data_IF_242256528929
#
_entry.id   IF_242256528929
#
_cell.length_a   1.000
_cell.length_b   1.000
_cell.length_c   1.000
_cell.angle_alpha   90.00
_cell.angle_beta   90.00
_cell.angle_gamma   90.00
#
_symmetry.space_group_name_H-M   'P 1'
#
loop_
_entity.id
_entity.type
_entity.pdbx_description
1 polymer ?
#
# COMPACT_ATOMS: atom_id res chain seq x y z
N UNK A 1 8.47 -9.45 -5.54
CA UNK A 1 9.67 -9.21 -6.34
C UNK A 1 10.19 -10.97 -6.27
N UNK A 2 10.38 -11.98 -5.21
CA UNK A 2 10.51 -13.41 -5.39
C UNK A 2 9.69 -14.17 -6.81
N UNK A 3 8.69 -13.95 -6.75
CA UNK A 3 8.06 -14.48 -8.11
C UNK A 3 8.92 -13.90 -9.39
N UNK A 4 9.16 -13.06 -9.70
CA UNK A 4 10.02 -12.62 -10.49
C UNK A 4 11.31 -13.08 -10.44
N UNK A 5 11.88 -12.69 -9.57
CA UNK A 5 13.09 -13.01 -9.62
C UNK A 5 13.79 -14.88 -9.80
N UNK A 6 12.53 -15.59 -9.43
CA UNK A 6 12.39 -16.99 -9.92
C UNK A 6 11.76 -17.66 -11.35
N UNK A 7 11.01 -16.41 -11.79
CA UNK A 7 10.47 -16.60 -12.95
C UNK A 7 9.39 -17.27 -13.58
N UNK A 8 8.56 -16.98 -12.12
CA UNK A 8 7.09 -17.73 -11.55
C UNK A 8 6.09 -16.99 -11.71
N UNK A 9 4.64 -17.33 -11.90
CA UNK A 9 3.13 -16.80 -12.07
C UNK A 9 3.15 -15.69 -10.97
N UNK A 10 2.68 -14.55 -11.19
CA UNK A 10 1.90 -14.26 -10.06
C UNK A 10 0.59 -14.09 -10.06
N UNK A 11 -0.15 -14.79 -9.13
CA UNK A 11 -1.54 -14.93 -8.67
C UNK A 11 -2.17 -13.11 -8.60
N UNK A 12 -3.16 -13.15 -9.14
CA UNK A 12 -4.27 -11.95 -8.58
C UNK A 12 -5.29 -12.55 -7.96
N UNK A 13 -6.22 -12.18 -7.13
CA UNK A 13 -7.09 -12.17 -6.13
C UNK A 13 -8.40 -11.64 -6.15
N UNK A 14 -9.42 -12.64 -6.26
CA UNK A 14 -10.31 -11.39 -6.56
C UNK A 14 -10.58 -11.11 -4.89
N UNK A 15 -10.51 -9.57 -4.95
CA UNK A 15 -10.89 -9.01 -3.70
C UNK A 15 -12.45 -9.47 -3.23
N UNK A 16 -13.60 -9.10 -3.35
CA UNK A 16 -14.90 -10.19 -3.05
C UNK A 16 -14.84 -11.46 -2.52
N UNK A 17 -13.98 -12.07 -2.83
CA UNK A 17 -13.52 -13.54 -2.32
C UNK A 17 -12.74 -13.55 -1.22
N UNK A 18 -11.69 -12.52 -0.79
CA UNK A 18 -11.19 -12.68 -0.23
C UNK A 18 -11.82 -11.92 1.22
N UNK A 19 -12.83 -11.01 0.92
CA UNK A 19 -13.29 -10.48 2.39
C UNK A 19 -14.54 -11.40 2.79
N UNK A 20 -14.79 -12.28 2.31
CA UNK A 20 -16.05 -13.74 2.33
C UNK A 20 -14.92 -14.71 3.04
N UNK A 21 -14.11 -14.65 2.95
CA UNK A 21 -13.01 -16.28 3.46
C UNK A 21 -12.35 -15.28 4.73
N UNK A 22 -12.08 -13.92 4.56
CA UNK A 22 -10.97 -13.74 5.76
C UNK A 22 -12.04 -13.04 7.14
N UNK A 23 -13.16 -12.09 6.11
CA UNK A 23 -13.86 -11.25 6.70
C UNK A 23 -13.01 -9.88 7.31
N UNK A 24 -12.36 -9.61 6.15
CA UNK A 24 -11.76 -8.32 6.11
C UNK A 24 -11.61 -7.44 4.53
N UNK A 25 -11.24 -6.57 3.85
CA UNK A 25 -11.15 -6.11 2.83
C UNK A 25 -9.38 -6.84 2.38
N UNK A 26 -10.05 -6.68 1.10
CA UNK A 26 -8.33 -7.46 0.74
C UNK A 26 -7.35 -6.57 0.90
N UNK A 27 -7.54 -4.96 1.22
CA UNK A 27 -6.38 -4.20 1.16
C UNK A 27 -6.03 -4.46 2.71
N UNK A 28 -6.43 -4.74 3.56
CA UNK A 28 -6.23 -4.96 5.15
C UNK A 28 -5.59 -6.21 5.48
N UNK A 29 -5.53 -7.16 4.63
CA UNK A 29 -4.65 -8.37 4.60
C UNK A 29 -3.27 -8.41 3.86
N UNK A 30 -2.41 -9.14 4.71
CA UNK A 30 -0.98 -8.74 4.28
C UNK A 30 -0.91 -10.07 3.00
N UNK A 31 -0.87 -9.48 1.60
CA UNK A 31 -0.64 -10.54 0.84
C UNK A 31 0.76 -11.40 0.76
N UNK A 32 2.08 -11.08 1.28
CA UNK A 32 2.82 -11.53 1.45
C UNK A 32 3.09 -12.82 2.13
N UNK A 33 2.13 -12.57 3.53
CA UNK A 33 2.27 -13.45 4.68
C UNK A 33 0.86 -14.66 4.31
N UNK A 34 0.08 -14.05 3.63
CA UNK A 34 -1.32 -15.07 3.06
C UNK A 34 -1.26 -15.49 1.47
N UNK A 35 -0.03 -15.16 0.91
CA UNK A 35 0.17 -15.40 -0.47
C UNK A 35 -0.27 -17.41 -0.92
N UNK A 36 0.58 -18.01 -0.33
CA UNK A 36 0.16 -19.19 -0.64
C UNK A 36 -1.01 -20.05 0.38
N UNK A 37 -1.44 -19.57 1.24
CA UNK A 37 -2.57 -19.80 1.71
C UNK A 37 -3.79 -19.14 0.64
N UNK A 38 -3.59 -18.33 0.23
CA UNK A 38 -4.59 -17.95 -1.03
C UNK A 38 -4.82 -18.36 -1.79
N UNK A 39 -3.35 -19.01 -2.66
CA UNK A 39 -3.25 -19.64 -3.93
C UNK A 39 -3.86 -21.03 -3.50
N UNK A 40 -3.58 -21.81 -2.81
CA UNK A 40 -4.19 -22.97 -2.51
C UNK A 40 -5.76 -22.96 -2.08
N UNK A 41 -6.07 -21.91 -1.90
CA UNK A 41 -7.89 -21.59 -1.12
C UNK A 41 -8.85 -21.89 -2.16
N UNK A 42 -9.60 -22.77 -2.85
CA UNK A 42 -10.36 -22.75 -3.89
C UNK A 42 -11.28 -22.27 -3.95
N UNK A 43 -12.11 -21.49 -2.78
CA UNK A 43 -13.10 -20.33 -2.13
C UNK A 43 -12.81 -19.17 -2.79
N UNK A 44 -11.31 -19.06 -3.07
CA UNK A 44 -10.92 -17.86 -3.92
C UNK A 44 -10.79 -17.44 -5.29
N UNK A 45 -11.08 -17.11 -6.33
CA UNK A 45 -11.37 -17.27 -7.55
C UNK A 45 -9.78 -16.19 -7.61
N UNK A 46 -9.12 -16.38 -8.75
CA UNK A 46 -7.36 -16.24 -9.03
C UNK A 46 -7.68 -16.13 -10.85
N UNK A 47 -6.59 -14.97 -11.14
CA UNK A 47 -6.06 -14.95 -12.19
C UNK A 47 -4.71 -15.36 -11.88
N UNK A 48 -3.71 -15.35 -13.32
CA UNK A 48 -2.23 -15.14 -13.51
C UNK A 48 -1.62 -14.21 -14.39
N UNK A 49 -0.77 -13.69 -14.07
CA UNK A 49 0.03 -13.33 -14.95
C UNK A 49 1.58 -13.82 -14.96
N UNK A 50 2.39 -12.91 -15.51
CA UNK A 50 4.28 -13.49 -15.58
C UNK A 50 4.54 -12.23 -14.82
N UNK A 51 4.90 -12.49 -13.87
CA UNK A 51 5.84 -11.71 -12.45
C UNK A 51 6.62 -10.53 -13.09
N UNK A 52 7.65 -11.00 -14.25
CA UNK A 52 8.29 -10.12 -15.13
C UNK A 52 8.18 -9.19 -16.09
N UNK A 53 6.93 -9.88 -16.74
CA UNK A 53 6.06 -9.03 -17.88
C UNK A 53 5.63 -8.06 -17.35
N UNK A 54 5.17 -8.46 -15.78
CA UNK A 54 4.48 -6.73 -14.97
C UNK A 54 5.80 -6.13 -14.59
N UNK A 55 6.87 -6.50 -14.36
CA UNK A 55 7.58 -5.62 -13.58
C UNK A 55 8.39 -4.86 -14.76
N UNK A 56 8.22 -5.55 -16.44
CA UNK A 56 8.81 -4.92 -17.88
C UNK A 56 7.58 -3.72 -17.95
N UNK A 57 5.87 -4.06 -18.01
CA UNK A 57 5.12 -3.05 -17.98
C UNK A 57 5.08 -1.83 -17.37
N UNK A 58 5.24 -2.01 -15.93
CA UNK A 58 5.87 -0.53 -15.00
C UNK A 58 7.05 0.30 -15.47
N UNK A 59 7.93 -0.25 -15.86
CA UNK A 59 8.98 0.11 -16.42
C UNK A 59 9.01 0.93 -17.61
N UNK A 60 8.07 0.19 -19.08
CA UNK A 60 7.99 1.26 -19.57
C UNK A 60 6.90 2.36 -19.67
N UNK A 61 6.14 1.96 -18.73
CA UNK A 61 5.04 2.84 -18.71
C UNK A 61 5.87 4.11 -17.71
N UNK A 62 6.73 3.97 -16.53
CA UNK A 62 7.51 5.14 -15.96
C UNK A 62 8.33 5.41 -16.75
N UNK A 63 8.89 5.00 -17.75
CA UNK A 63 9.69 5.85 -18.81
C UNK A 63 8.81 6.76 -19.47
N UNK A 64 7.91 6.31 -20.18
CA UNK A 64 7.16 7.24 -21.15
C UNK A 64 6.30 8.50 -20.06
N UNK A 65 5.86 8.22 -18.90
CA UNK A 65 4.73 9.06 -18.30
C UNK A 65 5.62 9.42 -16.72
N UNK A 66 6.73 8.57 -16.56
CA UNK A 66 7.14 8.95 -14.87
C UNK A 66 6.18 7.99 -14.43
N UNK A 67 5.44 7.53 -13.99
CA UNK A 67 4.34 6.84 -13.52
C UNK A 67 4.27 5.10 -13.94
N UNK A 68 3.50 4.30 -13.07
CA UNK A 68 3.03 4.46 -11.57
C UNK A 68 3.83 4.51 -10.64
N UNK A 69 3.57 5.15 -9.29
CA UNK A 69 4.50 5.49 -8.37
C UNK A 69 4.53 3.91 -7.41
N UNK A 70 5.56 3.57 -6.58
CA UNK A 70 6.26 2.37 -6.14
C UNK A 70 5.80 2.52 -4.84
N UNK A 71 5.08 2.25 -4.10
CA UNK A 71 4.93 1.92 -2.23
C UNK A 71 5.16 -0.02 -2.17
N UNK A 72 6.56 0.26 -1.45
CA UNK A 72 7.07 -1.14 -0.99
C UNK A 72 6.25 -1.44 0.13
N UNK A 73 5.04 -2.18 0.15
CA UNK A 73 4.06 -2.59 0.98
C UNK A 73 4.71 -3.16 2.30
N UNK A 74 5.06 -4.25 2.56
CA UNK A 74 5.99 -4.79 2.99
C UNK A 74 7.17 -4.29 4.20
N UNK A 75 8.08 -3.01 3.27
CA UNK A 75 8.78 -2.65 3.51
C UNK A 75 8.34 -1.38 4.91
N UNK A 76 7.21 -0.57 4.08
CA UNK A 76 6.39 0.74 4.78
C UNK A 76 5.83 -0.08 6.23
N UNK A 77 5.21 -1.22 6.28
CA UNK A 77 4.40 -1.68 7.33
C UNK A 77 5.27 -2.55 8.64
N UNK A 78 6.49 -2.97 7.55
CA UNK A 78 7.85 -3.42 8.63
C UNK A 78 8.30 -2.11 9.28
N UNK A 79 8.27 -1.01 8.96
CA UNK A 79 8.47 0.37 10.08
C UNK A 79 7.77 0.77 10.26
N UNK A 80 6.31 0.83 9.77
CA UNK A 80 5.47 1.41 10.88
C UNK A 80 4.96 1.06 12.06
N UNK A 81 5.22 1.97 13.06
CA UNK A 81 5.13 2.31 14.54
C UNK A 81 3.98 2.05 14.86
N UNK A 82 2.70 2.15 14.04
CA UNK A 82 1.68 2.57 14.50
C UNK A 82 0.65 1.55 14.32
N UNK A 83 -0.25 0.95 15.21
CA UNK A 83 -0.99 -0.31 14.73
C UNK A 83 -2.15 -0.11 13.32
N UNK A 84 -2.07 -0.88 12.89
CA UNK A 84 -2.81 -0.93 11.20
C UNK A 84 -2.17 -1.55 10.40
N UNK A 85 -2.44 -1.33 9.07
CA UNK A 85 -1.63 -1.62 7.76
C UNK A 85 -1.76 -0.18 7.42
N UNK A 86 -0.77 0.36 6.31
CA UNK A 86 -0.72 1.55 5.88
C UNK A 86 -0.26 0.47 4.56
N UNK A 87 -1.79 0.97 3.36
CA UNK A 87 -2.39 0.68 2.65
C UNK A 87 -2.36 1.35 0.67
N UNK A 88 -1.93 2.71 0.82
CA UNK A 88 -1.65 3.67 0.10
C UNK A 88 -1.18 4.78 0.20
N UNK A 89 -0.58 5.99 -0.09
CA UNK A 89 0.19 6.70 -0.42
C UNK A 89 -0.23 8.19 -0.68
N UNK A 90 0.07 9.14 -0.74
CA UNK A 90 -0.52 10.73 -1.22
C UNK A 90 0.18 11.08 -2.67
N UNK A 91 -0.55 11.74 -3.44
CA UNK A 91 0.25 11.91 -4.94
C UNK A 91 1.56 11.79 -5.21
N UNK A 92 2.68 12.66 -4.05
CA UNK A 92 3.82 12.87 -4.02
C UNK A 92 4.52 11.84 -3.41
N UNK A 93 4.06 10.39 -2.85
CA UNK A 93 4.76 9.28 -2.80
C UNK A 93 5.36 9.27 -1.26
N UNK A 94 5.15 10.37 -0.67
CA UNK A 94 6.35 10.67 1.00
C UNK A 94 4.95 10.47 2.08
N UNK A 95 3.54 10.34 1.87
CA UNK A 95 3.09 10.11 3.26
C UNK A 95 2.56 8.75 2.96
N UNK A 96 2.43 8.38 4.75
CA UNK A 96 2.86 6.85 5.04
C UNK A 96 1.82 6.39 6.40
N UNK A 97 0.66 6.62 6.10
CA UNK A 97 -0.35 6.27 7.17
C UNK A 97 -1.10 6.02 7.24
N UNK A 98 -1.84 4.82 8.78
CA UNK A 98 -2.65 3.87 8.68
C UNK A 98 -3.90 4.75 8.08
N UNK A 99 -4.79 4.10 7.79
CA UNK A 99 -6.35 4.81 7.53
C UNK A 99 -7.42 3.77 7.97
N UNK A 100 -8.30 3.89 7.92
CA UNK A 100 -9.62 3.12 8.99
C UNK A 100 -11.06 3.72 7.58
N UNK A 101 -11.88 2.89 7.44
CA UNK A 101 -12.95 2.97 6.27
C UNK A 101 -14.05 3.66 6.92
N UNK A 102 -14.65 4.41 6.32
CA UNK A 102 -15.77 4.49 6.97
C UNK A 102 -17.42 3.90 5.98
N UNK A 103 -18.67 3.75 6.93
CA UNK A 103 -19.32 3.36 6.27
C UNK A 103 -20.57 4.40 6.21
N UNK A 104 -21.51 4.31 5.64
CA UNK A 104 -22.54 5.34 4.54
C UNK A 104 -24.07 4.67 4.49
N UNK A 105 -24.65 5.13 5.17
CA UNK A 105 -26.05 5.27 4.76
C UNK A 105 -26.65 5.00 3.13
N UNK A 106 -27.85 4.11 3.18
CA UNK A 106 -28.27 4.59 1.83
C UNK A 106 -28.40 5.59 1.03
N UNK A 107 -28.89 6.70 2.05
CA UNK A 107 -28.72 8.48 1.63
C UNK A 107 -27.57 9.39 1.82
N UNK A 108 -26.54 8.51 1.95
CA UNK A 108 -25.32 8.78 1.20
C UNK A 108 -24.59 9.70 3.49
N UNK A 109 -25.48 9.93 4.38
CA UNK A 109 -25.37 9.86 5.57
C UNK A 109 -23.85 8.74 5.84
N UNK A 110 -23.04 9.34 6.98
CA UNK A 110 -21.77 8.90 7.86
C UNK A 110 -23.24 7.56 8.44
N UNK A 111 -22.78 6.36 8.23
CA UNK A 111 -23.31 5.41 9.25
C UNK A 111 -22.26 5.18 10.69
N UNK A 112 -20.46 5.49 9.83
CA UNK A 112 -19.29 5.32 11.09
C UNK A 112 -19.12 6.25 10.04
N UNK A 113 -18.34 7.30 10.52
CA UNK A 113 -17.16 8.35 10.45
C UNK A 113 -15.33 7.37 10.86
N UNK A 114 -15.26 7.12 9.60
CA UNK A 114 -13.72 6.73 9.61
C UNK A 114 -12.81 7.67 10.01
N UNK A 115 -11.09 6.94 9.47
CA UNK A 115 -10.12 8.21 9.51
C UNK A 115 -9.53 7.96 8.31
N UNK A 116 -9.46 9.03 7.38
CA UNK A 116 -8.76 9.47 6.17
C UNK A 116 -7.43 10.12 6.65
N UNK A 117 -6.57 10.22 5.42
CA UNK A 117 -5.47 10.87 5.51
C UNK A 117 -5.19 12.52 5.21
N UNK A 118 -4.51 13.31 6.16
CA UNK A 118 -4.71 14.77 5.69
C UNK A 118 -3.33 15.05 6.01
N UNK A 119 -2.62 15.95 5.58
CA UNK A 119 -0.89 16.24 6.12
C UNK A 119 -0.37 17.97 5.75
N UNK A 120 -0.06 18.30 6.94
CA UNK A 120 0.30 19.71 6.47
C UNK A 120 2.27 19.38 6.75
N UNK A 121 2.63 19.74 5.76
CA UNK A 121 4.07 19.74 5.51
C UNK A 121 5.18 21.35 5.95
N UNK A 122 6.25 20.44 6.46
CA UNK A 122 7.37 21.99 6.58
C UNK A 122 8.23 20.93 6.39
N UNK A 123 9.78 21.86 5.83
CA UNK A 123 10.91 21.50 5.96
C UNK A 123 11.88 22.19 6.10
N UNK A 124 13.31 21.71 6.87
CA UNK A 124 14.24 22.93 7.70
C UNK A 124 15.05 22.70 6.49
N UNK A 125 16.16 23.41 6.65
CA UNK A 125 17.55 23.70 5.60
C UNK A 125 18.80 23.06 6.48
N UNK A 126 19.25 22.20 5.66
CA UNK A 126 19.87 21.13 6.56
C UNK A 126 21.09 22.26 6.89
N UNK A 127 22.03 22.87 6.20
CA UNK A 127 22.64 23.88 6.01
C UNK A 127 22.67 24.64 7.15
N UNK A 128 21.81 25.83 7.77
CA UNK A 128 21.72 26.45 8.46
C UNK A 128 20.92 25.86 9.95
N UNK A 129 20.41 24.50 9.39
CA UNK A 129 20.08 23.67 10.88
C UNK A 129 21.58 23.86 11.39
N UNK A 130 22.10 22.95 10.85
CA UNK A 130 23.47 21.99 11.67
C UNK A 130 24.44 23.71 11.82
N UNK A 131 24.38 24.77 11.36
CA UNK A 131 25.09 25.95 11.38
C UNK A 131 24.72 26.58 13.26
N UNK A 132 23.28 25.92 13.05
CA UNK A 132 22.78 26.84 14.36
C UNK A 132 23.56 25.98 15.98
N UNK A 133 23.48 26.90 16.81
CA UNK A 133 24.36 26.52 18.17
C UNK A 133 23.60 25.38 18.87
N UNK A 134 22.03 25.93 18.59
CA UNK A 134 20.70 24.94 19.47
C UNK A 134 20.09 24.58 18.17
N UNK A 135 20.44 23.07 17.92
CA UNK A 135 19.87 22.48 16.76
C UNK A 135 18.19 22.07 17.33
N UNK A 136 17.86 21.76 18.24
CA UNK A 136 16.60 21.87 19.11
C UNK A 136 15.69 22.74 18.62
N UNK A 137 16.26 24.00 18.69
CA UNK A 137 15.28 25.45 18.67
C UNK A 137 15.35 25.97 17.36
N UNK A 138 15.47 24.82 16.66
CA UNK A 138 15.14 25.61 14.49
C UNK A 138 14.34 24.92 14.12
#
# INVERSE_FOLDING_TARGET
FELAKKNEDMYLFSPYDVERVYGKPFADISVTEKYDEMVDDSRIRKTKIKARDFFQTIAELQFESGYPYIMFEDTVNKANPIKGRITHSNLCSEILQVSTPSTFNEDLSYDHVGRDISCNLGSLNIAKTMDSPDFAKT
#
